data_IF_413035624598
#
_entry.id   IF_413035624598
#
_cell.length_a   1.000
_cell.length_b   1.000
_cell.length_c   1.000
_cell.angle_alpha   90.00
_cell.angle_beta   90.00
_cell.angle_gamma   90.00
#
_symmetry.space_group_name_H-M   'P 1'
#
loop_
_entity.id
_entity.type
_entity.pdbx_description
1 polymer ?
#
# COMPACT_ATOMS: atom_id res chain seq x y z
N UNK A 1 16.95 -11.61 -6.30
CA UNK A 1 17.07 -10.36 -5.70
C UNK A 1 17.22 -9.36 -7.10
N UNK A 2 17.58 -9.49 -8.44
CA UNK A 2 17.13 -8.71 -8.98
C UNK A 2 16.34 -8.18 -9.58
N UNK A 3 15.23 -9.51 -9.53
CA UNK A 3 13.66 -9.11 -10.18
C UNK A 3 12.72 -8.97 -8.90
N UNK A 4 13.38 -8.68 -7.99
CA UNK A 4 12.62 -8.35 -6.18
C UNK A 4 12.94 -6.68 -6.62
N UNK A 5 14.11 -6.07 -7.07
CA UNK A 5 14.32 -4.78 -7.36
C UNK A 5 13.48 -4.24 -8.23
N UNK A 6 13.20 -4.90 -9.23
CA UNK A 6 12.82 -4.42 -10.31
C UNK A 6 11.58 -4.32 -10.39
N UNK A 7 10.46 -5.54 -9.39
CA UNK A 7 9.52 -5.58 -9.50
C UNK A 7 8.73 -4.10 -8.45
N UNK A 8 10.07 -3.86 -7.34
CA UNK A 8 9.98 -2.62 -6.18
C UNK A 8 9.94 -1.31 -7.17
N UNK A 9 10.62 -1.16 -8.15
CA UNK A 9 11.00 -0.32 -9.01
C UNK A 9 9.65 0.43 -9.79
N UNK A 10 8.94 -0.82 -10.32
CA UNK A 10 7.66 -0.60 -11.14
C UNK A 10 6.56 -0.16 -10.50
N UNK A 11 6.71 -0.71 -9.34
CA UNK A 11 5.23 -0.30 -7.60
C UNK A 11 5.79 1.04 -7.62
N UNK A 12 7.50 1.21 -7.75
CA UNK A 12 7.37 2.76 -7.61
C UNK A 12 7.24 3.67 -8.15
N UNK A 13 7.06 3.57 -9.66
CA UNK A 13 6.76 4.21 -10.90
C UNK A 13 5.16 4.34 -11.01
N UNK A 14 4.67 3.08 -10.89
CA UNK A 14 3.10 3.25 -10.87
C UNK A 14 2.73 4.44 -9.63
N UNK A 15 2.99 3.88 -8.09
CA UNK A 15 3.06 4.84 -7.13
C UNK A 15 3.06 6.63 -7.36
N UNK A 16 4.11 6.88 -8.00
CA UNK A 16 3.86 8.33 -8.70
C UNK A 16 3.28 8.61 -9.54
N UNK A 17 2.54 7.85 -10.18
CA UNK A 17 1.93 8.03 -10.99
C UNK A 17 0.48 8.58 -10.70
N UNK A 18 0.15 7.12 -9.44
CA UNK A 18 -1.07 7.34 -9.00
C UNK A 18 -0.94 8.81 -7.27
N UNK A 19 0.15 8.88 -7.56
CA UNK A 19 0.57 10.48 -6.05
C UNK A 19 0.17 11.47 -7.12
N UNK A 20 0.63 12.41 -8.16
CA UNK A 20 -0.09 12.83 -9.36
C UNK A 20 -1.46 13.17 -9.69
N UNK A 21 -2.40 12.08 -9.20
CA UNK A 21 -3.84 11.60 -9.07
C UNK A 21 -4.73 11.72 -7.59
N UNK A 22 -3.96 12.35 -6.85
CA UNK A 22 -4.71 11.79 -5.41
C UNK A 22 -5.56 12.53 -5.32
N UNK A 23 -5.88 13.71 -6.08
CA UNK A 23 -7.08 14.55 -5.72
C UNK A 23 -7.96 14.08 -6.17
N UNK A 24 -7.94 12.94 -7.02
CA UNK A 24 -9.34 12.54 -8.21
C UNK A 24 -9.05 11.18 -7.30
N UNK A 25 -8.75 10.76 -6.85
CA UNK A 25 -8.54 9.35 -5.51
C UNK A 25 -9.55 9.95 -4.77
N UNK A 26 -9.39 10.55 -3.89
CA UNK A 26 -9.95 11.63 -2.90
C UNK A 26 -11.29 11.87 -3.26
N UNK A 27 -11.78 12.69 -4.39
CA UNK A 27 -13.29 12.90 -5.14
C UNK A 27 -13.56 11.37 -5.12
N UNK A 28 -13.30 10.69 -5.80
CA UNK A 28 -13.81 9.16 -6.42
C UNK A 28 -14.24 8.57 -5.12
N UNK A 29 -13.22 8.41 -3.61
CA UNK A 29 -13.78 7.82 -2.19
C UNK A 29 -15.12 8.46 -1.79
N UNK A 30 -14.52 9.94 -2.30
CA UNK A 30 -15.90 10.73 -1.67
C UNK A 30 -17.59 10.48 -2.32
N UNK A 31 -17.29 10.34 -3.74
CA UNK A 31 -18.72 10.08 -4.48
C UNK A 31 -19.03 8.97 -4.50
N UNK A 32 -18.28 7.74 -3.96
CA UNK A 32 -18.88 6.06 -3.98
C UNK A 32 -19.04 5.79 -2.73
N UNK A 33 -18.64 6.42 -1.41
CA UNK A 33 -18.87 6.69 -0.44
C UNK A 33 -20.40 7.63 0.02
N UNK A 34 -20.63 8.72 -0.96
CA UNK A 34 -21.62 9.23 -1.03
C UNK A 34 -23.12 8.19 -1.37
N UNK A 35 -22.56 7.79 -2.67
CA UNK A 35 -23.20 6.37 -3.32
C UNK A 35 -23.35 4.93 -2.35
N UNK A 36 -22.99 5.07 -1.66
CA UNK A 36 -22.81 3.80 -0.50
C UNK A 36 -23.44 3.95 0.57
N UNK A 37 -24.00 5.14 0.80
CA UNK A 37 -24.84 6.10 2.61
C UNK A 37 -23.31 5.89 2.93
N UNK A 38 -22.34 5.82 3.40
CA UNK A 38 -20.85 5.43 4.22
C UNK A 38 -20.32 6.69 4.28
N UNK A 39 -21.04 7.53 4.40
CA UNK A 39 -20.57 8.79 4.98
C UNK A 39 -20.63 9.44 6.33
N UNK A 40 -20.61 8.36 7.56
CA UNK A 40 -20.43 8.65 8.99
C UNK A 40 -18.69 7.62 9.29
N UNK A 41 -18.62 6.89 8.64
CA UNK A 41 -17.12 6.08 8.53
C UNK A 41 -16.11 6.12 8.01
N UNK A 42 -14.90 6.37 8.49
CA UNK A 42 -13.68 6.29 8.02
C UNK A 42 -13.36 5.33 6.62
N UNK A 43 -13.02 5.23 5.31
CA UNK A 43 -12.02 4.48 4.74
C UNK A 43 -10.95 4.04 5.32
N UNK A 44 -11.60 2.67 6.07
CA UNK A 44 -10.84 1.69 6.55
C UNK A 44 -10.28 0.54 6.05
N UNK A 45 -10.37 0.00 5.27
CA UNK A 45 -9.71 -0.93 4.62
C UNK A 45 -9.59 -0.81 3.20
N UNK A 46 -8.37 -1.89 2.39
CA UNK A 46 -8.27 -2.12 0.23
C UNK A 46 -9.92 -2.57 0.04
N UNK A 47 -10.50 -3.07 1.04
CA UNK A 47 -11.91 -4.09 0.94
C UNK A 47 -12.70 -3.02 0.53
N UNK A 48 -12.76 -2.20 1.72
CA UNK A 48 -14.16 -1.28 1.47
C UNK A 48 -13.39 -0.60 0.55
N UNK A 49 -12.34 0.07 -0.18
CA UNK A 49 -12.08 0.80 -1.85
C UNK A 49 -12.53 -0.22 -2.91
N UNK A 50 -12.24 -1.83 -2.44
CA UNK A 50 -12.69 -2.24 -3.71
C UNK A 50 -14.31 -2.43 -4.02
N UNK A 51 -14.82 -2.45 -2.60
CA UNK A 51 -16.38 -2.97 -2.70
C UNK A 51 -17.06 -1.68 -3.43
N UNK A 52 -16.34 -0.27 -2.70
CA UNK A 52 -17.26 1.42 -3.17
C UNK A 52 -17.08 0.59 -5.01
N UNK A 53 -15.87 0.62 -5.35
CA UNK A 53 -15.50 0.48 -6.69
C UNK A 53 -16.17 -0.73 -7.60
N UNK A 54 -16.61 -1.26 -7.08
CA UNK A 54 -17.31 -2.39 -7.63
C UNK A 54 -18.87 -2.31 -7.97
N UNK A 55 -19.85 -1.64 -6.62
CA UNK A 55 -20.74 -1.75 -6.03
C UNK A 55 -21.50 0.02 -6.36
N UNK A 56 -20.28 0.59 -6.01
CA UNK A 56 -21.22 2.48 -6.03
C UNK A 56 -20.43 3.30 -7.00
N UNK A 57 -19.21 2.69 -7.95
CA UNK A 57 -18.50 3.33 -8.59
C UNK A 57 -19.30 3.78 -10.09
N UNK A 58 -20.00 4.37 -10.58
CA UNK A 58 -20.98 5.07 -11.51
C UNK A 58 -20.10 5.66 -12.84
N UNK A 59 -18.32 6.13 -13.24
CA UNK A 59 -17.96 6.48 -13.69
C UNK A 59 -16.54 6.17 -13.93
N UNK A 60 -16.11 6.23 -15.18
CA UNK A 60 -14.71 5.30 -15.74
C UNK A 60 -13.65 6.00 -14.61
N UNK A 61 -13.83 7.49 -14.85
CA UNK A 61 -12.54 8.03 -14.59
C UNK A 61 -12.29 7.78 -12.60
N UNK A 62 -13.36 7.29 -11.90
CA UNK A 62 -13.24 7.12 -10.72
C UNK A 62 -12.67 5.93 -10.62
N UNK A 63 -13.62 4.90 -11.13
CA UNK A 63 -13.09 3.35 -11.68
C UNK A 63 -11.37 3.16 -11.79
N UNK A 64 -10.89 4.15 -12.77
CA UNK A 64 -9.87 3.81 -13.42
C UNK A 64 -8.68 4.40 -11.97
N UNK A 65 -9.28 5.41 -11.26
CA UNK A 65 -8.33 6.03 -10.24
C UNK A 65 -8.27 4.82 -9.15
N UNK A 66 -9.58 4.23 -8.58
CA UNK A 66 -9.84 3.63 -7.32
C UNK A 66 -8.90 2.10 -8.19
N UNK A 67 -9.03 1.56 -9.18
CA UNK A 67 -8.51 0.26 -9.61
C UNK A 67 -7.19 0.70 -9.50
N UNK A 68 -6.34 1.78 -9.55
CA UNK A 68 -4.83 1.88 -9.77
C UNK A 68 -4.65 1.80 -8.30
N UNK A 69 -5.19 2.19 -7.49
CA UNK A 69 -4.85 2.49 -5.62
C UNK A 69 -4.72 0.29 -5.28
N UNK A 70 -5.69 0.24 -5.80
CA UNK A 70 -6.41 -1.76 -5.49
C UNK A 70 -4.92 -2.19 -6.55
N UNK A 71 -4.55 -2.13 -7.76
CA UNK A 71 -3.27 -2.83 -8.32
C UNK A 71 -2.40 -2.62 -7.56
N UNK A 72 -2.14 -1.54 -7.26
CA UNK A 72 -0.73 -1.44 -6.26
C UNK A 72 -1.02 -1.85 -5.20
N UNK A 73 -1.88 -2.21 -4.20
CA UNK A 73 -2.09 -2.74 -3.25
C UNK A 73 -1.08 -4.03 -3.32
N UNK A 74 -2.58 -4.55 -4.47
CA UNK A 74 -2.36 -6.00 -5.09
C UNK A 74 -0.49 -6.82 -5.36
N UNK A 75 -0.08 -5.75 -6.38
CA UNK A 75 1.11 -6.30 -6.79
C UNK A 75 2.30 -6.06 -5.50
N UNK A 76 2.15 -4.73 -4.76
CA UNK A 76 2.75 -5.27 -3.22
C UNK A 76 2.42 -6.13 -2.24
N UNK A 77 1.77 -7.18 -2.05
CA UNK A 77 0.91 -8.16 -1.83
C UNK A 77 1.64 -9.75 -2.47
N UNK A 78 1.86 -9.60 -3.78
CA UNK A 78 2.49 -10.56 -4.64
C UNK A 78 3.79 -10.33 -4.42
N UNK A 79 4.60 -8.76 -4.20
CA UNK A 79 5.63 -8.53 -3.75
C UNK A 79 6.24 -9.00 -2.49
N UNK A 80 4.96 -8.95 -1.44
CA UNK A 80 5.78 -9.83 -0.12
C UNK A 80 5.62 -11.07 -0.37
N UNK A 81 4.88 -11.99 -1.11
CA UNK A 81 5.01 -13.45 -1.47
C UNK A 81 6.35 -14.07 -2.24
N UNK A 82 6.63 -12.85 -3.26
CA UNK A 82 7.94 -12.66 -4.07
C UNK A 82 9.01 -12.79 -2.72
N UNK A 83 9.32 -12.23 -1.71
CA UNK A 83 10.01 -12.28 -1.05
C UNK A 83 10.26 -13.06 -0.24
N UNK A 84 9.51 -13.75 0.38
CA UNK A 84 9.51 -14.69 1.23
C UNK A 84 10.34 -16.19 0.50
N UNK A 85 9.91 -16.36 -0.63
CA UNK A 85 10.36 -17.43 -2.16
C UNK A 85 12.22 -17.15 -1.85
N UNK A 86 12.61 -15.64 -2.07
CA UNK A 86 14.06 -15.21 -2.55
C UNK A 86 14.99 -15.40 -1.29
N UNK A 87 14.47 -15.05 0.16
CA UNK A 87 15.36 -15.28 1.70
C UNK A 87 14.46 -16.00 2.23
N UNK A 88 15.01 -16.95 3.27
CA UNK A 88 14.63 -17.98 3.94
C UNK A 88 14.49 -17.14 5.35
N UNK A 89 14.07 -15.48 5.05
CA UNK A 89 14.06 -15.18 6.47
C UNK A 89 15.00 -14.75 7.64
N UNK A 90 15.15 -13.57 8.49
CA UNK A 90 15.46 -13.90 9.80
C UNK A 90 14.35 -13.18 10.70
N UNK A 91 14.55 -13.00 11.92
CA UNK A 91 13.49 -12.21 12.50
C UNK A 91 13.18 -11.28 11.97
N UNK A 92 13.80 -10.08 11.60
CA UNK A 92 13.71 -8.68 11.51
C UNK A 92 13.15 -8.58 10.37
N UNK A 93 13.73 -9.54 8.89
CA UNK A 93 13.16 -9.11 8.04
C UNK A 93 11.13 -9.94 7.73
N UNK A 94 11.54 -11.15 8.20
CA UNK A 94 9.99 -11.96 8.73
C UNK A 94 8.98 -10.70 9.38
N UNK A 95 9.12 -10.12 10.31
CA UNK A 95 8.30 -8.89 11.06
C UNK A 95 8.32 -7.79 9.65
N UNK A 96 9.38 -7.37 8.89
CA UNK A 96 8.70 -6.84 8.17
C UNK A 96 7.73 -7.40 7.25
N UNK A 97 7.87 -8.46 7.23
CA UNK A 97 6.83 -8.67 5.46
C UNK A 97 5.61 -9.52 6.59
N UNK A 98 5.20 -10.00 7.43
CA UNK A 98 4.11 -10.03 8.33
C UNK A 98 3.13 -8.90 8.36
N UNK A 99 4.13 -7.64 9.05
CA UNK A 99 3.90 -6.35 8.89
C UNK A 99 3.25 -6.02 7.56
N UNK A 100 4.17 -5.71 6.45
CA UNK A 100 2.96 -5.54 5.42
C UNK A 100 1.85 -6.49 5.02
N UNK A 101 2.22 -7.66 5.03
CA UNK A 101 0.97 -8.48 4.63
C UNK A 101 -0.33 -8.21 5.50
N UNK A 102 0.10 -7.77 6.50
CA UNK A 102 -1.39 -7.49 7.72
C UNK A 102 -1.68 -6.18 7.17
N UNK A 103 -0.48 -5.05 6.69
CA UNK A 103 -1.44 -4.08 6.67
C UNK A 103 -2.52 -3.96 5.00
N UNK A 104 -1.82 -5.01 4.06
CA UNK A 104 -1.96 -5.05 2.84
C UNK A 104 -3.41 -5.65 3.45
N UNK A 105 -3.74 -6.64 3.83
CA UNK A 105 -4.65 -7.84 4.02
C UNK A 105 -6.16 -6.91 3.92
N UNK A 106 -7.07 -7.40 2.82
CA UNK A 106 -8.15 -7.25 2.52
C UNK A 106 -8.94 -6.37 3.26
N UNK A 107 -9.47 -6.91 5.22
CA UNK A 107 -10.21 -6.49 6.11
C UNK A 107 -9.47 -5.58 7.09
N UNK A 108 -8.36 -5.06 6.99
CA UNK A 108 -7.68 -4.60 7.75
C UNK A 108 -7.47 -3.39 7.89
N UNK A 109 -7.65 -2.86 9.26
CA UNK A 109 -8.40 -1.38 9.70
C UNK A 109 -6.77 -0.36 9.83
N UNK A 110 -6.92 0.72 8.79
CA UNK A 110 -6.27 0.91 8.07
C UNK A 110 -6.51 2.90 9.11
N UNK A 111 -7.47 3.19 9.77
CA UNK A 111 -8.07 3.94 10.67
C UNK A 111 -7.12 4.66 11.34
N UNK A 112 -6.07 4.08 11.82
CA UNK A 112 -5.03 4.70 13.01
C UNK A 112 -3.66 5.11 11.94
N UNK A 113 -3.52 4.31 10.78
CA UNK A 113 -2.32 4.60 10.74
C UNK A 113 -1.55 5.56 9.61
N UNK A 114 -1.12 6.26 9.52
CA UNK A 114 -0.24 7.65 9.26
C UNK A 114 1.36 7.65 9.00
N UNK A 115 1.34 7.83 7.36
CA UNK A 115 2.57 8.16 6.85
C UNK A 115 3.32 9.06 7.47
N UNK A 116 4.33 8.97 7.78
CA UNK A 116 5.56 9.92 8.99
C UNK A 116 6.23 10.33 7.19
N UNK A 117 6.69 11.55 7.78
CA UNK A 117 7.82 12.25 6.74
C UNK A 117 9.02 11.05 6.81
N UNK A 118 9.20 11.30 5.25
CA UNK A 118 9.10 12.36 4.10
C UNK A 118 7.70 12.34 3.60
N UNK A 119 6.61 11.27 3.75
CA UNK A 119 5.37 11.45 2.77
C UNK A 119 4.88 12.70 3.55
N UNK A 120 4.00 13.53 2.03
CA UNK A 120 3.28 14.55 2.47
C UNK A 120 1.77 13.75 1.82
N UNK A 121 1.33 12.82 1.65
CA UNK A 121 0.12 12.71 1.41
C UNK A 121 -0.91 12.82 2.61
N UNK A 122 -1.34 12.85 3.52
CA UNK A 122 -1.94 13.04 4.75
C UNK A 122 -2.03 14.85 4.51
N UNK A 123 -0.72 15.76 3.97
CA UNK A 123 -0.87 16.90 4.11
C UNK A 123 -1.26 17.71 3.32
N UNK A 124 -2.16 16.90 1.76
CA UNK A 124 -2.81 16.50 0.53
C UNK A 124 -4.40 16.79 1.26
N UNK A 125 -4.42 16.54 2.46
CA UNK A 125 -6.18 16.02 3.09
C UNK A 125 -6.02 17.52 3.91
N UNK A 126 -7.26 18.26 3.76
CA UNK A 126 -7.79 19.16 4.90
C UNK A 126 -8.07 18.03 6.47
N UNK A 127 -7.94 18.79 7.32
CA UNK A 127 -7.55 18.14 9.01
C UNK A 127 -8.90 17.28 9.13
N UNK A 128 -9.63 17.39 8.78
CA UNK A 128 -11.05 16.77 8.64
C UNK A 128 -11.19 15.32 7.99
N UNK A 129 -10.23 15.76 6.51
CA UNK A 129 -10.06 14.15 5.94
C UNK A 129 -9.23 13.39 5.94
N UNK A 130 -8.16 13.88 6.87
CA UNK A 130 -7.44 13.22 7.73
C UNK A 130 -7.18 12.71 8.73
N UNK A 131 -8.09 12.61 9.60
CA UNK A 131 -8.57 12.24 10.47
C UNK A 131 -9.90 11.38 10.67
N UNK A 132 -10.76 11.91 10.18
CA UNK A 132 -11.85 11.42 9.83
C UNK A 132 -12.42 10.15 8.60
N UNK A 133 -11.84 10.51 7.47
CA UNK A 133 -11.95 10.15 5.94
C UNK A 133 -11.12 8.31 5.40
N UNK A 134 -10.33 9.60 4.78
CA UNK A 134 -8.89 8.90 4.36
C UNK A 134 -7.55 9.03 4.67
N UNK A 135 -7.22 9.30 5.81
CA UNK A 135 -6.32 9.44 6.30
C UNK A 135 -5.19 8.24 6.61
N UNK A 136 -5.91 7.03 6.78
CA UNK A 136 -5.31 5.37 6.88
C UNK A 136 -4.87 5.05 4.96
N UNK A 137 -5.87 5.30 4.67
CA UNK A 137 -5.94 4.58 3.05
C UNK A 137 -4.78 5.32 2.31
N UNK A 138 -4.46 6.80 2.12
CA UNK A 138 -3.71 7.38 1.29
C UNK A 138 -2.62 6.90 1.97
N UNK A 139 -2.34 6.95 3.52
CA UNK A 139 -1.16 6.57 3.89
C UNK A 139 -0.42 5.09 3.74
N UNK A 140 -1.23 4.15 3.26
CA UNK A 140 -1.27 2.71 3.10
C UNK A 140 0.30 2.81 2.14
N UNK A 141 0.28 3.09 0.88
CA UNK A 141 1.00 2.57 -0.09
C UNK A 141 2.76 2.53 0.53
N UNK A 142 2.69 4.45 0.58
CA UNK A 142 3.83 5.12 0.83
C UNK A 142 4.66 4.00 2.42
N UNK A 143 3.85 3.40 3.35
CA UNK A 143 4.34 3.15 4.75
C UNK A 143 4.79 1.35 4.11
N UNK A 144 4.10 1.11 3.42
CA UNK A 144 4.57 -0.52 2.97
C UNK A 144 5.60 -0.28 1.97
N UNK A 145 5.78 0.50 0.67
CA UNK A 145 6.95 1.26 0.43
C UNK A 145 8.07 0.76 0.94
N UNK A 146 8.36 1.55 1.92
CA UNK A 146 9.43 1.84 2.96
C UNK A 146 9.79 0.37 3.89
N UNK A 147 8.66 0.07 3.72
CA UNK A 147 9.02 -1.35 4.80
C UNK A 147 9.65 -2.14 4.01
N UNK A 148 9.12 -2.30 2.08
CA UNK A 148 10.02 -3.35 1.55
C UNK A 148 11.52 -2.75 1.42
N UNK A 149 11.57 -1.50 1.05
CA UNK A 149 13.12 -0.52 0.78
C UNK A 149 13.96 -1.04 2.21
N UNK A 150 13.38 -1.07 3.28
CA UNK A 150 13.40 -1.97 4.61
C UNK A 150 14.50 -3.35 4.48
N UNK A 151 13.23 -4.00 3.81
CA UNK A 151 13.63 -5.23 3.56
C UNK A 151 14.60 -5.61 2.62
N UNK A 152 14.45 -4.96 1.68
CA UNK A 152 15.69 -4.86 1.18
C UNK A 152 17.22 -4.78 1.07
N UNK A 153 16.90 -3.64 2.03
CA UNK A 153 17.81 -3.05 2.32
C UNK A 153 19.05 -4.05 3.44
N UNK A 154 17.96 -4.89 4.33
CA UNK A 154 18.69 -5.79 5.75
C UNK A 154 19.22 -6.83 4.96
N UNK A 155 18.19 -7.24 3.95
CA UNK A 155 18.86 -8.57 3.05
C UNK A 155 20.35 -8.80 2.22
N UNK A 156 20.40 -6.91 1.80
CA UNK A 156 21.92 -6.80 1.03
C UNK A 156 22.54 -6.76 2.32
N UNK A 157 22.67 -5.84 3.47
CA UNK A 157 23.43 -6.44 4.45
C UNK A 157 23.60 -7.37 5.41
N UNK A 158 23.13 -8.16 5.14
CA UNK A 158 23.51 -9.70 5.30
C UNK A 158 24.83 -10.18 4.42
N UNK A 159 25.93 -10.39 5.77
CA UNK A 159 26.89 -10.70 4.65
C UNK A 159 26.63 -12.07 3.67
N UNK A 160 27.54 -12.14 2.83
CA UNK A 160 27.11 -13.78 1.90
C UNK A 160 27.86 -14.79 2.23
N UNK A 161 28.05 -14.59 3.61
CA UNK A 161 29.21 -15.50 4.25
C UNK A 161 28.26 -17.17 4.90
N UNK A 162 27.29 -17.59 4.35
CA UNK A 162 26.66 -18.95 4.38
C UNK A 162 26.24 -19.59 2.84
N UNK A 163 26.86 -19.33 1.88
CA UNK A 163 26.58 -20.36 0.72
C UNK A 163 27.99 -21.02 0.05
N UNK A 164 28.99 -20.85 1.02
CA UNK A 164 30.16 -22.19 1.32
C UNK A 164 30.18 -22.70 2.13
N UNK A 165 29.42 -23.85 2.77
CA UNK A 165 30.07 -25.31 3.45
C UNK A 165 28.71 -26.31 3.44
N UNK A 166 28.62 -27.05 2.27
CA UNK A 166 28.82 -28.76 3.22
C UNK A 166 29.57 -28.92 1.21
N UNK A 167 30.63 -29.69 1.33
CA UNK A 167 31.14 -30.59 0.54
C UNK A 167 30.20 -31.91 0.44
#
# INVERSE_FOLDING_TARGET
MNEVKEALRNIEQNYKLFLQQQFTFIGALQRTRENAHDMIRPVASVGQVQSYMDHHCNNSTDRRILNMFLNICDDLSKLCHKLETVHPGNTVTNGILERCKLLLSHSNDLSTIRAKYPHDVVNHLSCDEAKNHYGGVVSLIPIVLDCMKEWVTHTEKLPRHVLYNTS
#
